data_IF_768888344245
#
_entry.id   IF_768888344245
#
_cell.length_a   1.000
_cell.length_b   1.000
_cell.length_c   1.000
_cell.angle_alpha   90.00
_cell.angle_beta   90.00
_cell.angle_gamma   90.00
#
_symmetry.space_group_name_H-M   'P 1'
#
loop_
_entity.id
_entity.type
_entity.pdbx_description
1 polymer ?
#
# COMPACT_ATOMS: atom_id res chain seq x y z
N UNK A 1 -8.39 -26.58 17.83
CA UNK A 1 -8.15 -26.12 19.04
C UNK A 1 -7.21 -24.11 18.45
N UNK A 2 -6.17 -24.05 17.80
CA UNK A 2 -5.98 -23.03 17.46
C UNK A 2 -7.48 -21.80 17.43
N UNK A 3 -8.22 -21.87 16.31
CA UNK A 3 -8.90 -21.23 15.83
C UNK A 3 -9.81 -20.28 17.03
N UNK A 4 -10.21 -21.04 18.07
CA UNK A 4 -10.72 -20.58 19.22
C UNK A 4 -9.37 -19.17 19.77
N UNK A 5 -8.50 -19.15 19.34
CA UNK A 5 -7.45 -17.85 20.32
C UNK A 5 -7.96 -16.51 19.68
N UNK A 6 -8.04 -16.61 18.43
CA UNK A 6 -9.06 -15.17 17.98
C UNK A 6 -7.62 -14.17 17.86
N UNK A 7 -8.44 -13.03 18.51
CA UNK A 7 -8.05 -11.63 18.87
C UNK A 7 -7.16 -11.74 20.08
N UNK A 8 -7.33 -12.45 21.04
CA UNK A 8 -6.29 -12.38 21.95
C UNK A 8 -5.06 -13.35 21.93
N UNK A 9 -5.06 -13.62 20.93
CA UNK A 9 -3.86 -14.58 21.24
C UNK A 9 -2.62 -13.91 20.39
N UNK A 10 -3.52 -12.92 19.21
CA UNK A 10 -2.72 -12.18 18.41
C UNK A 10 -2.35 -10.77 19.20
N UNK A 11 -2.68 -10.43 19.98
CA UNK A 11 -2.57 -9.79 21.37
C UNK A 11 -1.13 -9.90 21.84
N UNK A 12 -1.54 -11.12 22.40
CA UNK A 12 -0.09 -11.77 22.73
C UNK A 12 0.95 -12.05 21.89
N UNK A 13 1.03 -12.23 20.32
CA UNK A 13 2.28 -12.58 19.35
C UNK A 13 2.64 -10.93 19.43
N UNK A 14 1.82 -10.24 19.48
CA UNK A 14 1.43 -8.61 19.04
C UNK A 14 3.07 -8.04 20.81
N UNK A 15 2.64 -8.52 21.66
CA UNK A 15 3.13 -8.17 23.01
C UNK A 15 4.37 -8.53 22.98
N UNK A 16 4.53 -9.86 22.68
CA UNK A 16 5.83 -10.31 22.33
C UNK A 16 6.97 -9.28 21.41
N UNK A 17 6.10 -9.50 19.98
CA UNK A 17 6.93 -8.78 18.75
C UNK A 17 6.92 -7.11 19.75
N UNK A 18 5.93 -6.59 20.48
CA UNK A 18 6.93 -5.32 21.21
C UNK A 18 7.68 -5.43 21.78
N UNK A 19 8.02 -6.23 22.70
CA UNK A 19 9.16 -6.63 23.73
C UNK A 19 10.15 -6.84 22.77
N UNK A 20 10.53 -7.65 22.05
CA UNK A 20 11.78 -7.69 20.80
C UNK A 20 12.01 -6.22 20.40
N UNK A 21 10.95 -5.54 19.83
CA UNK A 21 11.31 -4.85 18.32
C UNK A 21 11.17 -3.80 19.11
N UNK A 22 10.49 -3.47 20.21
CA UNK A 22 9.74 -1.85 20.76
C UNK A 22 8.56 -1.21 20.14
N UNK A 23 7.33 -0.52 21.07
CA UNK A 23 6.34 -0.40 20.62
C UNK A 23 6.87 1.02 19.56
N UNK A 24 7.78 1.77 19.82
CA UNK A 24 7.76 2.16 18.78
C UNK A 24 8.23 2.43 17.24
N UNK A 25 9.28 0.92 17.34
CA UNK A 25 9.43 0.59 16.39
C UNK A 25 8.60 0.18 15.41
N UNK A 26 7.01 -0.16 15.45
CA UNK A 26 6.06 -0.61 14.75
C UNK A 26 5.11 0.54 13.98
N UNK A 27 5.50 1.48 14.20
CA UNK A 27 4.45 2.71 13.93
C UNK A 27 5.44 3.49 12.78
N UNK A 28 6.81 3.29 13.39
CA UNK A 28 8.18 4.19 12.32
C UNK A 28 7.96 3.12 11.08
N UNK A 29 8.08 2.02 11.03
CA UNK A 29 7.95 1.16 10.05
C UNK A 29 6.39 1.26 8.95
N UNK A 30 5.94 1.64 9.70
CA UNK A 30 4.42 1.77 9.17
C UNK A 30 4.64 3.06 8.38
N UNK A 31 4.96 4.21 9.34
CA UNK A 31 5.09 5.31 8.61
C UNK A 31 6.16 5.82 7.01
N UNK A 32 7.25 4.71 7.44
CA UNK A 32 8.35 4.41 5.83
C UNK A 32 7.99 3.77 5.29
N UNK A 33 7.10 3.06 5.33
CA UNK A 33 6.29 1.70 4.72
C UNK A 33 5.32 2.82 3.72
N UNK A 34 4.60 3.42 5.05
CA UNK A 34 2.71 4.35 4.18
C UNK A 34 3.53 5.50 3.33
N UNK A 35 4.91 5.82 3.18
CA UNK A 35 5.19 7.24 2.60
C UNK A 35 5.90 6.27 1.57
N UNK A 36 6.74 5.22 0.94
CA UNK A 36 7.36 5.04 -0.09
C UNK A 36 5.80 4.40 -0.96
N UNK A 37 4.20 3.26 0.17
CA UNK A 37 3.32 3.58 -0.99
C UNK A 37 2.80 4.26 -1.68
N UNK A 38 2.31 5.61 -0.59
CA UNK A 38 2.06 6.78 -1.14
C UNK A 38 2.60 7.58 -2.24
N UNK A 39 3.87 7.27 -2.01
CA UNK A 39 4.74 7.86 -3.61
C UNK A 39 4.43 6.86 -4.88
N UNK A 40 4.38 5.92 -4.10
CA UNK A 40 4.81 4.83 -5.57
C UNK A 40 3.08 4.73 -6.34
N UNK A 41 2.12 4.92 -5.50
CA UNK A 41 0.90 4.93 -5.80
C UNK A 41 0.67 6.18 -6.85
N UNK A 42 1.28 7.35 -6.26
CA UNK A 42 1.66 8.88 -6.79
C UNK A 42 2.03 8.78 -8.42
N UNK A 43 3.16 7.27 -8.53
CA UNK A 43 3.69 7.43 -9.73
C UNK A 43 3.51 6.83 -10.60
N UNK A 44 2.87 5.61 -9.97
CA UNK A 44 2.15 4.70 -10.94
C UNK A 44 0.34 5.38 -11.30
N UNK A 45 -0.29 5.95 -10.81
CA UNK A 45 -1.22 7.30 -10.94
C UNK A 45 -0.76 8.13 -12.39
N UNK A 46 0.42 8.68 -11.96
CA UNK A 46 0.60 9.71 -13.28
C UNK A 46 1.49 9.26 -14.57
N UNK A 47 1.86 8.04 -14.41
CA UNK A 47 2.03 7.36 -15.81
C UNK A 47 0.91 6.41 -16.23
N UNK A 48 0.01 5.93 -15.69
CA UNK A 48 -1.10 5.71 -16.24
C UNK A 48 -2.06 6.32 -16.58
N UNK A 49 -2.13 7.75 -15.79
CA UNK A 49 -2.84 8.68 -17.15
C UNK A 49 -2.51 9.44 -18.43
N UNK A 50 -1.13 9.60 -17.70
CA UNK A 50 0.06 9.52 -19.35
C UNK A 50 -0.48 8.76 -20.47
N UNK A 51 -0.30 7.35 -20.08
CA UNK A 51 -1.17 6.13 -21.01
C UNK A 51 -2.63 6.45 -21.39
N UNK A 52 -3.37 6.70 -20.50
CA UNK A 52 -4.44 6.74 -21.04
C UNK A 52 -4.78 7.99 -21.79
N UNK A 53 -3.95 9.44 -21.81
CA UNK A 53 -4.41 10.25 -23.12
C UNK A 53 -3.77 10.06 -23.99
N UNK A 54 -2.73 9.36 -24.20
CA UNK A 54 -2.36 9.16 -25.74
C UNK A 54 -2.78 8.23 -25.93
N UNK A 55 -4.07 7.15 -25.39
CA UNK A 55 -4.59 6.31 -25.98
C UNK A 55 -5.72 6.70 -26.45
N UNK A 56 -5.85 7.72 -25.95
CA UNK A 56 -7.64 8.32 -26.13
C UNK A 56 -7.58 9.66 -27.70
N UNK A 57 -6.25 9.86 -27.36
CA UNK A 57 -5.88 11.10 -28.42
C UNK A 57 -5.56 10.52 -29.93
N UNK A 58 -4.58 8.98 -29.62
CA UNK A 58 -4.98 8.10 -30.61
C UNK A 58 -6.66 7.35 -31.17
N UNK A 59 -6.91 7.30 -30.60
CA UNK A 59 -8.83 7.12 -30.71
C UNK A 59 -9.23 8.56 -31.46
N UNK A 60 -9.44 9.63 -30.86
CA UNK A 60 -10.17 10.71 -31.88
C UNK A 60 -9.25 10.82 -32.72
N UNK A 61 -8.53 10.70 -33.12
CA UNK A 61 -7.55 10.79 -34.17
C UNK A 61 -7.91 9.92 -35.47
N UNK A 62 -8.41 8.87 -35.05
CA UNK A 62 -8.93 7.49 -35.74
C UNK A 62 -10.32 7.66 -36.33
N UNK A 63 -11.30 8.15 -35.52
CA UNK A 63 -12.34 8.48 -35.91
C UNK A 63 -12.72 10.14 -36.56
N UNK A 64 -11.67 10.58 -36.52
CA UNK A 64 -12.36 11.94 -37.82
C UNK A 64 -11.40 11.46 -38.78
N UNK A 65 -10.65 10.73 -39.31
CA UNK A 65 -10.42 10.73 -40.68
C UNK A 65 -11.09 9.42 -41.46
#
# INVERSE_FOLDING_TARGET
MLSNIGIPGLILILVLALIIFGPKKLPEIGRAMGDTLREFKKSTRDLTSDVIEDIEDDKKKKVVK
#
